data_IF_674207538493
#
_entry.id   IF_674207538493
#
_cell.length_a   1.000
_cell.length_b   1.000
_cell.length_c   1.000
_cell.angle_alpha   90.00
_cell.angle_beta   90.00
_cell.angle_gamma   90.00
#
_symmetry.space_group_name_H-M   'P 1'
#
loop_
_entity.id
_entity.type
_entity.pdbx_description
1 polymer ?
#
# COMPACT_ATOMS: atom_id res chain seq x y z
N UNK A 1 -17.12 -24.96 -5.90
CA UNK A 1 -17.76 -23.63 -5.00
C UNK A 1 -16.49 -22.93 -5.07
N UNK A 2 -16.22 -21.56 -5.45
CA UNK A 2 -15.65 -20.66 -5.38
C UNK A 2 -16.01 -20.11 -3.57
N UNK A 3 -14.88 -20.39 -2.95
CA UNK A 3 -14.90 -19.54 -1.78
C UNK A 3 -15.06 -18.56 -2.07
N UNK A 4 -15.98 -17.40 -1.23
CA UNK A 4 -15.94 -16.00 -1.01
C UNK A 4 -14.22 -15.49 -0.68
N UNK A 5 -13.74 -14.66 -1.55
CA UNK A 5 -12.57 -13.85 -1.20
C UNK A 5 -12.44 -13.42 0.33
N UNK A 6 -11.50 -13.69 1.26
CA UNK A 6 -11.17 -13.34 2.39
C UNK A 6 -11.17 -11.74 2.28
N UNK A 7 -11.49 -10.78 3.00
CA UNK A 7 -11.02 -9.38 3.93
C UNK A 7 -9.84 -9.54 3.38
N UNK A 8 -9.04 -10.10 3.50
CA UNK A 8 -7.26 -10.03 3.32
C UNK A 8 -7.27 -9.71 1.98
N UNK A 9 -7.35 -10.90 1.08
CA UNK A 9 -7.68 -10.78 -0.63
C UNK A 9 -8.05 -9.42 -0.69
N UNK A 10 -9.44 -9.11 -0.98
CA UNK A 10 -9.97 -7.70 -1.07
C UNK A 10 -9.23 -6.75 -1.01
N UNK A 11 -8.63 -6.58 0.56
CA UNK A 11 -7.46 -5.27 0.42
C UNK A 11 -6.34 -5.56 -0.14
N UNK A 12 -5.62 -6.54 -0.30
CA UNK A 12 -4.56 -6.96 -1.11
C UNK A 12 -5.03 -6.01 -3.02
N UNK A 13 -6.66 -6.58 -3.43
CA UNK A 13 -7.14 -6.77 -4.65
C UNK A 13 -6.70 -4.94 -4.63
N UNK A 14 -7.35 -4.27 -4.02
CA UNK A 14 -7.33 -2.82 -3.57
C UNK A 14 -6.42 -2.34 -3.70
N UNK A 15 -4.94 -2.36 -2.64
CA UNK A 15 -4.19 -2.31 -2.88
C UNK A 15 -3.27 -1.86 -4.23
N UNK A 16 -3.33 -3.38 -5.17
CA UNK A 16 -2.80 -3.52 -6.41
C UNK A 16 -3.41 -2.54 -7.19
N UNK A 17 -4.49 -2.32 -7.41
CA UNK A 17 -5.69 -1.36 -7.99
C UNK A 17 -5.25 -0.14 -8.08
N UNK A 18 -5.10 0.42 -6.57
CA UNK A 18 -4.37 2.08 -6.14
C UNK A 18 -2.89 2.06 -6.67
N UNK A 19 -2.00 1.29 -6.51
CA UNK A 19 -0.70 0.91 -7.18
C UNK A 19 -1.17 1.67 -8.66
N UNK A 20 -1.93 0.55 -9.76
CA UNK A 20 -1.93 1.00 -11.08
C UNK A 20 -2.01 2.76 -11.28
N UNK A 21 -3.08 3.69 -10.76
CA UNK A 21 -3.21 4.58 -10.58
C UNK A 21 -2.75 5.99 -9.74
N UNK A 22 -1.20 4.59 -9.17
CA UNK A 22 0.01 6.02 -8.28
C UNK A 22 -0.75 6.66 -6.83
N UNK A 23 -1.81 5.87 -6.39
CA UNK A 23 -2.14 6.80 -5.26
C UNK A 23 -2.24 6.26 -3.93
N UNK A 24 -0.64 6.26 -3.50
CA UNK A 24 0.16 5.85 -3.00
C UNK A 24 0.01 6.18 -1.11
N UNK A 25 -0.98 6.72 -0.78
CA UNK A 25 -1.54 7.18 0.22
C UNK A 25 -2.41 6.32 0.63
N UNK A 26 -3.60 5.89 -0.44
CA UNK A 26 -5.04 5.19 -0.36
C UNK A 26 -4.18 3.49 -0.29
N UNK A 27 -2.99 3.93 -1.13
CA UNK A 27 -2.34 2.11 -0.63
C UNK A 27 -1.81 1.73 0.52
N UNK A 28 -1.45 3.00 1.08
CA UNK A 28 -0.23 2.11 3.08
C UNK A 28 -2.11 1.99 3.27
N UNK A 29 -3.15 2.97 3.43
CA UNK A 29 -4.39 2.50 4.27
C UNK A 29 -4.92 1.25 3.88
N UNK A 30 -4.69 0.77 2.35
CA UNK A 30 -5.19 -0.91 2.21
C UNK A 30 -4.37 -2.04 3.03
N UNK A 31 -2.68 -1.21 3.25
CA UNK A 31 -2.21 -2.44 3.34
C UNK A 31 -2.54 -2.23 5.01
N UNK A 32 -2.48 -0.91 5.73
CA UNK A 32 -2.99 -1.10 6.91
C UNK A 32 -4.07 -1.86 7.69
N UNK A 33 -4.92 -2.29 6.63
CA UNK A 33 -6.17 -3.08 6.55
C UNK A 33 -5.90 -4.49 6.51
N UNK A 34 -5.03 -4.98 5.57
CA UNK A 34 -4.29 -6.12 5.56
C UNK A 34 -3.90 -6.52 6.60
N UNK A 35 -3.07 -5.78 7.67
CA UNK A 35 -2.17 -6.52 8.62
C UNK A 35 -3.02 -6.62 9.67
N UNK A 36 -4.05 -5.26 10.01
CA UNK A 36 -5.02 -5.91 10.60
C UNK A 36 -5.77 -7.03 10.96
N UNK A 37 -6.15 -7.30 9.44
CA UNK A 37 -6.96 -8.51 9.59
C UNK A 37 -6.50 -9.69 9.92
N UNK A 38 -5.04 -9.48 9.35
CA UNK A 38 -4.09 -10.82 10.00
C UNK A 38 -3.80 -10.82 10.85
N UNK A 39 -4.63 -11.70 11.94
CA UNK A 39 -5.07 -12.21 13.75
C UNK A 39 -3.88 -12.61 14.38
N UNK A 40 -3.06 -13.32 13.30
CA UNK A 40 -2.65 -14.31 13.72
C UNK A 40 -1.07 -14.94 12.94
N UNK A 41 -1.77 -14.88 11.74
CA UNK A 41 -0.29 -14.87 10.36
C UNK A 41 0.55 -14.10 9.75
N UNK A 42 2.00 -14.26 9.58
CA UNK A 42 3.09 -13.58 9.19
C UNK A 42 2.30 -13.18 7.61
N UNK A 43 2.70 -11.73 7.48
CA UNK A 43 2.37 -11.08 6.27
C UNK A 43 4.02 -12.20 5.35
N UNK A 44 2.72 -12.73 4.05
CA UNK A 44 3.61 -13.32 2.94
C UNK A 44 4.82 -12.29 2.55
N UNK A 45 5.62 -13.06 1.54
CA UNK A 45 6.62 -12.12 0.59
C UNK A 45 6.25 -11.08 0.16
N UNK A 46 4.85 -11.33 -0.81
CA UNK A 46 3.84 -10.51 -1.52
C UNK A 46 3.39 -9.19 -1.18
N UNK A 47 2.52 -9.44 0.14
CA UNK A 47 2.22 -7.92 1.06
C UNK A 47 3.79 -7.89 1.58
N UNK A 48 4.21 -8.26 2.13
CA UNK A 48 5.63 -7.09 2.54
C UNK A 48 6.10 -6.39 1.63
N UNK A 49 6.10 -7.07 0.51
CA UNK A 49 6.95 -6.08 -0.48
C UNK A 49 5.67 -5.26 -0.99
N UNK A 50 4.84 -5.50 -0.59
CA UNK A 50 3.43 -4.57 -1.54
C UNK A 50 3.66 -3.61 -0.60
N UNK A 51 3.54 -3.75 0.78
CA UNK A 51 3.81 -3.01 2.10
C UNK A 51 5.24 -1.35 1.77
N UNK A 52 6.09 -2.26 1.15
CA UNK A 52 7.18 -1.27 0.94
C UNK A 52 7.25 -0.37 -0.18
N UNK A 53 6.44 -0.78 -1.12
CA UNK A 53 6.35 -0.45 -2.59
C UNK A 53 5.37 1.24 -2.25
N UNK A 54 4.46 0.32 -1.10
CA UNK A 54 3.41 1.72 -0.83
C UNK A 54 4.18 2.83 -0.44
N UNK A 55 5.08 2.48 1.11
CA UNK A 55 5.51 3.61 1.74
C UNK A 55 6.48 4.35 1.39
N UNK A 56 7.66 3.50 0.52
CA UNK A 56 8.49 3.90 -0.66
C UNK A 56 8.28 5.48 -1.73
N UNK A 57 7.01 4.76 -2.10
CA UNK A 57 6.66 5.59 -3.33
C UNK A 57 5.68 6.92 -2.44
N UNK A 58 5.21 7.09 -1.20
CA UNK A 58 4.37 7.99 -1.04
C UNK A 58 5.33 8.51 -0.24
N UNK A 59 6.62 8.54 0.78
CA UNK A 59 7.55 9.25 1.07
C UNK A 59 8.68 9.80 -0.07
N UNK A 60 8.45 8.93 -0.85
CA UNK A 60 9.26 9.34 -2.44
C UNK A 60 8.40 11.05 -2.34
N UNK A 61 7.59 10.43 -3.18
CA UNK A 61 6.20 11.59 -3.80
C UNK A 61 6.70 12.88 -3.21
N UNK A 62 6.39 12.77 -1.38
CA UNK A 62 6.46 13.24 -0.57
C UNK A 62 7.78 14.35 -0.68
N UNK A 63 9.03 13.66 -0.68
CA UNK A 63 10.30 14.07 -0.91
C UNK A 63 10.34 14.80 -2.18
N UNK A 64 10.35 14.27 -3.12
CA UNK A 64 9.90 15.52 -4.81
C UNK A 64 9.09 16.65 -4.59
N UNK A 65 7.76 16.40 -4.22
CA UNK A 65 7.50 17.80 -3.51
C UNK A 65 8.20 19.06 -3.21
N UNK A 66 8.69 18.39 -1.68
CA UNK A 66 9.62 18.96 -0.44
C UNK A 66 11.03 19.38 -1.48
N UNK A 67 11.38 18.58 -2.45
CA UNK A 67 12.93 19.59 -2.68
C UNK A 67 12.54 20.73 -3.85
N UNK A 68 11.43 20.26 -4.78
CA UNK A 68 11.31 21.08 -5.79
C UNK A 68 10.39 22.72 -4.95
N UNK A 69 9.72 22.82 -3.77
CA UNK A 69 9.45 23.60 -2.91
C UNK A 69 10.54 24.61 -2.47
N UNK A 70 12.06 23.99 -1.65
CA UNK A 70 13.15 23.57 -1.39
C UNK A 70 14.01 25.01 -2.24
N UNK A 71 13.29 24.39 -3.28
CA UNK A 71 14.92 24.65 -4.78
C UNK A 71 14.41 25.83 -5.02
N UNK A 72 12.88 26.15 -5.03
CA UNK A 72 12.12 27.46 -5.73
C UNK A 72 12.50 28.85 -4.94
N UNK A 73 12.63 28.38 -3.41
CA UNK A 73 13.14 29.61 -2.21
C UNK A 73 14.23 29.79 -2.37
#
# INVERSE_FOLDING_TARGET
MASAPTPCEEFVYMAKLVEQVKHYEEMVEFMEKVFASTESEELTVDERNLLSVAYKNMIGAHHTSWHIISSTE
#
